data_IF_681968852557
#
_entry.id   IF_681968852557
#
_cell.length_a   1.000
_cell.length_b   1.000
_cell.length_c   1.000
_cell.angle_alpha   90.00
_cell.angle_beta   90.00
_cell.angle_gamma   90.00
#
_symmetry.space_group_name_H-M   'P 1'
#
loop_
_entity.id
_entity.type
_entity.pdbx_description
1 polymer ?
#
# COMPACT_ATOMS: atom_id res chain seq x y z
N UNK A 1 34.24 -26.99 -15.37
CA UNK A 1 32.99 -26.52 -15.06
C UNK A 1 33.09 -25.22 -14.06
N UNK A 2 32.88 -24.61 -14.59
CA UNK A 2 32.32 -23.24 -13.73
C UNK A 2 31.51 -22.04 -13.72
N UNK A 3 29.99 -22.50 -12.93
CA UNK A 3 28.76 -21.58 -12.95
C UNK A 3 28.86 -20.69 -12.32
N UNK A 4 28.48 -19.57 -13.39
CA UNK A 4 29.13 -18.02 -12.41
C UNK A 4 27.19 -18.33 -12.04
N UNK A 5 26.93 -17.62 -11.04
CA UNK A 5 25.03 -17.62 -10.46
C UNK A 5 25.18 -16.21 -10.67
N UNK A 6 24.35 -15.67 -12.10
CA UNK A 6 24.25 -13.95 -11.76
C UNK A 6 23.25 -13.97 -10.90
N UNK A 7 23.83 -13.28 -10.04
CA UNK A 7 22.29 -12.81 -9.15
C UNK A 7 21.11 -12.23 -9.95
N UNK A 8 19.86 -13.20 -9.53
CA UNK A 8 18.57 -12.66 -9.71
C UNK A 8 18.48 -11.38 -9.27
N UNK A 9 18.63 -10.28 -10.30
CA UNK A 9 17.53 -9.15 -10.24
C UNK A 9 16.54 -9.55 -10.23
N UNK A 10 15.81 -9.77 -9.18
CA UNK A 10 14.50 -9.38 -9.16
C UNK A 10 13.85 -8.03 -8.98
N UNK A 11 13.23 -7.40 -10.16
CA UNK A 11 12.53 -5.97 -10.50
C UNK A 11 13.39 -5.05 -11.59
N UNK A 12 12.68 -5.31 -12.71
CA UNK A 12 12.34 -4.33 -13.61
C UNK A 12 11.74 -3.38 -12.85
N UNK A 13 11.97 -2.84 -12.21
CA UNK A 13 11.47 -1.34 -12.33
C UNK A 13 11.31 -0.46 -13.40
N UNK A 14 10.48 -1.01 -14.11
CA UNK A 14 10.19 -1.00 -15.70
C UNK A 14 9.69 0.66 -15.40
N UNK A 15 11.11 1.43 -16.20
CA UNK A 15 11.11 2.77 -16.49
C UNK A 15 9.62 3.66 -16.88
N UNK A 16 9.14 4.55 -16.56
CA UNK A 16 7.29 4.81 -17.11
C UNK A 16 6.26 5.08 -15.47
N UNK A 17 6.58 5.12 -14.65
CA UNK A 17 5.55 5.26 -13.79
C UNK A 17 5.40 6.67 -13.53
N UNK A 18 4.27 6.69 -13.83
CA UNK A 18 3.72 7.99 -12.60
C UNK A 18 3.63 7.61 -11.52
N UNK A 19 3.68 8.23 -10.72
CA UNK A 19 4.51 7.91 -9.42
C UNK A 19 2.94 7.55 -8.71
N UNK A 20 2.60 6.01 -8.59
CA UNK A 20 1.15 6.28 -7.92
C UNK A 20 0.98 6.78 -6.08
N UNK A 21 0.76 8.06 -6.17
CA UNK A 21 0.65 8.49 -5.04
C UNK A 21 -0.56 8.07 -4.22
N UNK A 22 -0.87 7.88 -2.94
CA UNK A 22 -1.72 7.71 -1.92
C UNK A 22 -1.04 7.94 -0.52
N UNK A 23 -2.87 8.77 -0.78
CA UNK A 23 -3.31 9.29 0.84
C UNK A 23 -3.41 8.72 1.99
N UNK A 24 -3.15 8.60 2.90
CA UNK A 24 -4.02 7.70 3.74
C UNK A 24 -4.10 8.80 5.65
N UNK A 25 -5.58 8.88 5.40
CA UNK A 25 -5.75 9.58 7.21
C UNK A 25 -6.10 8.19 7.62
N UNK A 26 -5.57 8.45 8.79
CA UNK A 26 -6.17 7.89 10.12
C UNK A 26 -6.74 8.25 11.09
N UNK A 27 -7.31 7.64 12.31
CA UNK A 27 -8.09 7.87 13.06
C UNK A 27 -7.71 8.92 14.11
N UNK A 28 -5.87 8.89 14.36
CA UNK A 28 -5.64 9.71 15.10
C UNK A 28 -5.11 11.74 14.59
N UNK A 29 -6.02 11.59 12.99
CA UNK A 29 -5.42 12.70 12.40
C UNK A 29 -4.00 12.71 11.30
N UNK A 30 -3.80 11.53 11.93
CA UNK A 30 -2.20 11.75 11.53
C UNK A 30 -2.45 11.46 9.38
N UNK A 31 -1.52 11.76 8.71
CA UNK A 31 -1.41 11.64 7.40
C UNK A 31 -0.02 10.68 7.01
N UNK A 32 -0.40 9.54 6.34
CA UNK A 32 0.93 9.33 5.50
C UNK A 32 0.53 9.15 3.63
N UNK A 33 1.36 9.71 3.21
CA UNK A 33 1.72 9.59 2.14
C UNK A 33 2.78 8.49 1.47
N UNK A 34 1.92 7.40 0.47
CA UNK A 34 2.93 6.28 0.50
C UNK A 34 3.03 7.22 -1.08
N UNK A 35 3.89 6.37 -1.63
CA UNK A 35 4.68 6.69 -3.45
C UNK A 35 4.81 5.39 -3.78
N UNK A 36 4.78 5.41 -5.13
CA UNK A 36 5.25 4.21 -5.94
C UNK A 36 4.29 2.28 -5.42
N UNK A 37 3.72 1.59 -7.11
CA UNK A 37 3.46 0.36 -6.69
C UNK A 37 3.75 0.09 -5.76
N UNK A 38 3.00 -1.33 -5.02
CA UNK A 38 3.60 -2.44 -4.67
C UNK A 38 2.87 -2.42 -3.21
N UNK A 39 3.44 -3.44 -2.20
CA UNK A 39 3.00 -3.13 -0.32
C UNK A 39 4.21 -2.41 0.03
N UNK A 40 3.37 -1.43 0.98
CA UNK A 40 3.64 -0.45 1.90
C UNK A 40 3.38 -0.60 2.97
N UNK A 41 4.24 -0.94 4.15
CA UNK A 41 3.44 -0.96 5.20
C UNK A 41 2.86 0.19 6.18
N UNK A 42 1.77 0.06 7.08
CA UNK A 42 1.16 1.55 7.16
C UNK A 42 2.13 1.76 8.67
N UNK A 43 1.84 3.07 8.92
CA UNK A 43 2.27 3.58 10.75
C UNK A 43 1.29 2.77 11.34
N UNK A 44 2.13 2.52 11.99
CA UNK A 44 1.65 1.89 13.57
C UNK A 44 1.35 2.62 14.47
N UNK A 45 0.26 2.61 15.52
CA UNK A 45 0.04 3.54 16.62
C UNK A 45 -0.90 4.94 16.68
N UNK A 46 -1.30 5.00 15.48
CA UNK A 46 -2.05 5.80 14.74
C UNK A 46 -3.78 5.69 14.50
N UNK A 47 -3.92 4.45 15.05
CA UNK A 47 -4.97 4.24 14.84
C UNK A 47 -5.38 3.29 13.97
N UNK A 48 -7.33 3.24 13.28
CA UNK A 48 -7.83 2.85 11.91
C UNK A 48 -7.37 3.57 11.29
N UNK A 49 -7.48 3.29 9.66
CA UNK A 49 -7.94 4.02 8.34
C UNK A 49 -9.14 4.37 8.27
N UNK A 50 -9.42 5.88 8.37
CA UNK A 50 -10.72 6.07 8.43
C UNK A 50 -10.43 6.97 6.63
N UNK A 51 -9.71 7.73 5.77
CA UNK A 51 -9.83 7.64 4.62
C UNK A 51 -8.27 7.06 3.90
N UNK A 52 -8.43 6.70 2.35
CA UNK A 52 -7.78 6.53 1.33
C UNK A 52 -8.06 7.48 0.00
N UNK A 53 -7.28 8.46 -0.39
CA UNK A 53 -7.19 9.09 -0.82
C UNK A 53 -6.30 8.42 -2.32
N UNK A 54 -6.60 8.07 -3.27
CA UNK A 54 -5.87 7.66 -4.70
C UNK A 54 -6.17 8.54 -5.54
N UNK A 55 -5.52 9.05 -6.80
CA UNK A 55 -5.63 9.20 -8.36
C UNK A 55 -6.53 8.21 -8.61
N UNK A 56 -7.53 8.76 -9.48
CA UNK A 56 -8.80 8.12 -9.84
C UNK A 56 -8.71 6.51 -10.34
N UNK A 57 -7.38 6.30 -11.06
CA UNK A 57 -7.26 4.71 -11.66
C UNK A 57 -6.10 3.94 -11.01
N UNK A 58 -5.54 4.90 -9.62
CA UNK A 58 -4.53 3.78 -9.05
C UNK A 58 -5.76 2.93 -8.02
N UNK A 59 -4.96 1.84 -7.97
CA UNK A 59 -6.23 1.01 -7.28
C UNK A 59 -5.43 0.84 -5.87
N UNK A 60 -6.35 0.37 -4.80
CA UNK A 60 -5.76 -0.18 -3.47
C UNK A 60 -6.46 -1.46 -2.71
N UNK A 61 -5.53 -1.70 -2.09
CA UNK A 61 -6.02 -2.64 -1.04
C UNK A 61 -5.69 -2.31 0.52
N UNK A 62 -6.16 -2.70 1.55
CA UNK A 62 -5.57 -2.85 2.88
C UNK A 62 -5.82 -3.74 3.37
N UNK A 63 -4.94 -4.61 4.30
CA UNK A 63 -4.71 -5.68 5.00
C UNK A 63 -4.16 -5.36 6.24
N UNK A 64 -5.11 -6.85 7.22
CA UNK A 64 -4.89 -6.54 8.56
C UNK A 64 -3.62 -6.98 8.91
N UNK A 65 -2.03 -7.00 8.61
CA UNK A 65 -1.07 -7.54 8.74
C UNK A 65 -0.25 -6.45 8.16
N UNK A 66 0.83 -6.15 8.62
CA UNK A 66 1.80 -5.46 8.45
C UNK A 66 2.52 -6.01 7.11
N UNK A 67 2.79 -7.06 6.85
CA UNK A 67 2.83 -7.08 5.30
C UNK A 67 1.49 -7.80 4.33
N UNK A 68 1.61 -7.84 2.85
CA UNK A 68 0.45 -8.13 1.89
C UNK A 68 0.69 -9.26 1.52
N UNK A 69 1.76 -10.20 2.32
CA UNK A 69 2.06 -11.63 1.80
C UNK A 69 1.09 -12.53 3.04
N UNK A 70 0.54 -13.43 2.90
CA UNK A 70 -0.32 -14.08 4.12
C UNK A 70 -1.22 -13.40 4.87
N UNK A 71 -1.68 -12.42 4.71
CA UNK A 71 -2.18 -11.33 5.23
C UNK A 71 -3.84 -11.34 4.97
N UNK A 72 -4.90 -11.03 5.81
CA UNK A 72 -6.71 -11.09 4.99
C UNK A 72 -6.44 -9.33 4.70
N UNK A 73 -6.89 -9.22 3.23
CA UNK A 73 -7.44 -8.50 2.46
C UNK A 73 -8.52 -7.89 3.26
N UNK A 74 -8.66 -6.48 4.11
CA UNK A 74 -9.85 -6.11 4.52
C UNK A 74 -10.50 -5.26 3.91
N UNK A 75 -10.21 -4.24 2.74
CA UNK A 75 -11.13 -3.45 1.92
C UNK A 75 -9.80 -2.87 0.81
N UNK A 76 -10.63 -2.90 -0.47
CA UNK A 76 -9.95 -2.60 -1.35
C UNK A 76 -10.63 -1.49 -2.34
N UNK A 77 -10.37 -0.26 -3.28
CA UNK A 77 -10.90 0.35 -4.09
C UNK A 77 -9.81 1.19 -5.21
N UNK A 78 -10.32 2.46 -5.34
CA UNK A 78 -9.73 3.18 -6.33
C UNK A 78 -10.16 4.65 -5.91
N UNK A 79 -9.31 5.30 -6.34
CA UNK A 79 -10.06 7.07 -5.87
C UNK A 79 -10.11 7.40 -4.37
N UNK A 80 -10.84 8.33 -4.08
CA UNK A 80 -11.06 8.49 -2.72
C UNK A 80 -12.25 7.66 -2.22
N UNK A 81 -12.15 7.52 -0.74
CA UNK A 81 -12.55 6.15 -0.27
C UNK A 81 -12.42 6.71 1.09
N UNK A 82 -13.90 6.92 1.69
CA UNK A 82 -13.73 7.23 3.50
C UNK A 82 -14.44 6.09 3.99
N UNK A 83 -14.29 5.65 5.49
CA UNK A 83 -14.53 4.27 5.95
C UNK A 83 -15.26 5.17 7.10
N UNK A 84 -16.52 4.48 7.63
CA UNK A 84 -17.52 5.26 8.50
C UNK A 84 -16.83 4.56 9.90
N UNK A 85 -16.94 3.30 9.64
CA UNK A 85 -15.86 2.36 11.03
C UNK A 85 -14.38 2.41 10.63
N UNK A 86 -13.20 2.97 11.58
CA UNK A 86 -12.01 2.87 10.94
C UNK A 86 -11.46 1.87 10.87
N UNK A 87 -10.45 1.09 9.75
CA UNK A 87 -9.86 0.00 9.73
C UNK A 87 -8.96 0.05 9.80
N UNK A 88 -8.87 -1.11 10.90
CA UNK A 88 -7.35 -1.88 11.64
C UNK A 88 -6.48 -2.12 10.20
N UNK A 89 -5.71 -1.39 9.49
CA UNK A 89 -4.91 -2.31 8.70
C UNK A 89 -3.59 -1.63 9.23
N UNK A 90 -2.27 -2.68 8.66
CA UNK A 90 -1.12 -2.98 9.12
C UNK A 90 -0.09 -2.13 7.75
N UNK A 91 -0.84 -2.60 6.59
CA UNK A 91 -0.44 -2.58 4.96
C UNK A 91 -1.04 -2.34 4.45
N UNK A 92 -0.86 -1.50 2.92
CA UNK A 92 -1.39 -1.49 2.06
C UNK A 92 -0.68 -1.68 1.03
N UNK A 93 -1.48 -2.39 -0.18
CA UNK A 93 -1.03 -3.11 -1.97
C UNK A 93 -1.43 -1.56 -2.62
N UNK A 94 -0.79 -0.81 -3.58
CA UNK A 94 -0.94 0.00 -4.20
C UNK A 94 -0.59 -0.92 -5.56
N UNK A 95 -1.54 -0.54 -6.63
CA UNK A 95 -1.70 -1.20 -8.05
C UNK A 95 -2.52 -0.68 -8.97
#
# INVERSE_FOLDING_TARGET
>A
MSATIAGAISGLSRKGDETATVRVTFESGHQQTLNNGGCRPLETGQGGVTEVATEARIKFALFAGTSCQGSRALASGHGTVSFADPVLAGAIVIG
#
